data_IF_071071287276
#
_entry.id   IF_071071287276
#
_cell.length_a   1.000
_cell.length_b   1.000
_cell.length_c   1.000
_cell.angle_alpha   90.00
_cell.angle_beta   90.00
_cell.angle_gamma   90.00
#
_symmetry.space_group_name_H-M   'P 1'
#
loop_
_entity.id
_entity.type
_entity.pdbx_description
1 polymer ?
#
# COMPACT_ATOMS: atom_id res chain seq x y z
N UNK A 1 8.14 12.50 13.53
CA UNK A 1 8.07 13.85 12.41
C UNK A 1 6.95 13.01 11.75
N UNK A 2 6.37 14.39 10.72
CA UNK A 2 4.85 13.52 9.94
C UNK A 2 6.11 13.24 8.46
N UNK A 3 5.43 12.37 7.36
CA UNK A 3 6.15 12.45 6.58
C UNK A 3 6.31 13.87 5.34
N UNK A 4 7.36 14.00 5.18
CA UNK A 4 7.79 14.82 4.03
C UNK A 4 6.62 14.80 2.77
N UNK A 5 6.49 14.26 1.86
CA UNK A 5 5.83 14.47 1.01
C UNK A 5 4.32 14.60 1.34
N UNK A 6 3.65 16.07 0.73
CA UNK A 6 2.20 15.61 0.67
C UNK A 6 1.41 14.91 0.14
N UNK A 7 2.06 13.83 -1.08
CA UNK A 7 1.17 12.72 -1.49
C UNK A 7 1.35 11.65 -1.00
N UNK A 8 1.72 11.35 0.19
CA UNK A 8 1.92 10.50 1.44
C UNK A 8 1.36 9.48 1.51
N UNK A 9 0.07 9.90 1.58
CA UNK A 9 -1.40 9.08 1.62
C UNK A 9 -1.77 8.59 0.34
N UNK A 10 -1.50 8.59 -0.55
CA UNK A 10 -2.02 8.43 -2.28
C UNK A 10 -0.48 7.20 -2.30
N UNK A 11 0.95 7.45 -1.30
CA UNK A 11 1.66 6.45 -2.12
C UNK A 11 1.23 5.40 -0.84
N UNK A 12 1.11 5.77 -0.13
CA UNK A 12 0.10 4.30 0.87
C UNK A 12 -0.62 3.71 0.59
N UNK A 13 -1.68 3.80 -0.01
CA UNK A 13 -2.42 3.08 -0.87
C UNK A 13 -2.15 2.62 -2.46
N UNK A 14 -1.17 2.74 -2.94
CA UNK A 14 -1.02 2.38 -4.14
C UNK A 14 0.08 1.11 -3.04
N UNK A 15 0.84 1.34 -2.24
CA UNK A 15 1.34 0.09 -1.78
C UNK A 15 0.24 -1.14 -0.79
N UNK A 16 -0.74 -0.56 -0.67
CA UNK A 16 -1.67 -1.25 0.25
C UNK A 16 -2.11 -2.37 -0.99
N UNK A 17 -2.89 -1.75 -1.95
CA UNK A 17 -3.34 -2.14 -2.97
C UNK A 17 -2.48 -2.89 -3.78
N UNK A 18 -1.11 -2.76 -4.02
CA UNK A 18 -0.27 -3.94 -4.62
C UNK A 18 0.14 -4.76 -3.64
N UNK A 19 -0.26 -5.10 -2.56
CA UNK A 19 0.38 -5.85 -0.98
C UNK A 19 -1.21 -6.60 -1.21
N UNK A 20 -2.27 -6.34 -1.48
CA UNK A 20 -3.52 -7.26 -1.64
C UNK A 20 -3.27 -7.75 -3.02
N UNK A 21 -3.12 -7.57 -4.01
CA UNK A 21 -2.85 -8.34 -5.05
C UNK A 21 -1.93 -9.11 -5.07
N UNK A 22 -0.83 -9.27 -4.36
CA UNK A 22 0.09 -10.40 -4.05
C UNK A 22 -0.25 -11.60 -3.22
N UNK A 23 -0.96 -10.98 -1.77
CA UNK A 23 -1.67 -11.75 -0.33
C UNK A 23 -3.09 -11.11 -0.32
N UNK A 24 -3.82 -11.95 0.36
CA UNK A 24 -5.22 -11.51 1.27
C UNK A 24 -4.56 -11.54 2.18
N UNK A 25 -4.68 -9.81 3.04
CA UNK A 25 -4.59 -9.78 4.46
C UNK A 25 -5.19 -8.76 5.25
N UNK A 26 -5.21 -8.37 6.33
CA UNK A 26 -5.93 -7.67 7.46
C UNK A 26 -5.19 -6.61 7.66
N UNK A 27 -5.63 -5.55 8.68
CA UNK A 27 -4.83 -4.44 8.84
C UNK A 27 -3.72 -4.52 9.54
N UNK A 28 -3.67 -5.72 10.64
CA UNK A 28 -2.85 -6.21 11.40
C UNK A 28 -1.65 -6.39 10.65
N UNK A 29 -1.85 -7.21 9.24
CA UNK A 29 -0.38 -7.81 8.99
C UNK A 29 0.16 -6.01 8.54
N UNK A 30 -0.10 -5.53 7.82
CA UNK A 30 -0.20 -4.11 7.25
C UNK A 30 0.60 -3.22 8.58
N UNK A 31 0.34 -3.46 9.66
CA UNK A 31 0.60 -2.39 10.64
C UNK A 31 2.23 -2.94 11.13
N UNK A 32 2.46 -4.74 10.95
CA UNK A 32 4.12 -5.30 10.77
C UNK A 32 4.31 -4.97 9.66
N UNK A 33 4.00 -4.77 8.59
CA UNK A 33 5.19 -4.34 7.55
C UNK A 33 5.04 -2.91 7.40
N UNK A 34 4.42 -2.02 7.51
CA UNK A 34 4.57 -0.67 8.01
C UNK A 34 5.09 -0.27 9.41
N UNK A 35 5.35 -1.17 9.97
CA UNK A 35 6.32 -1.01 11.51
C UNK A 35 7.41 -1.25 11.33
N UNK A 36 8.41 -0.42 12.20
CA UNK A 36 9.41 -0.38 12.39
C UNK A 36 10.18 0.03 13.32
N UNK A 37 11.83 0.03 13.51
CA UNK A 37 12.93 0.03 15.14
C UNK A 37 12.47 1.51 15.32
N UNK A 38 12.10 1.36 16.47
CA UNK A 38 11.52 3.24 17.62
C UNK A 38 12.89 3.30 17.98
N UNK A 39 13.33 4.28 18.20
CA UNK A 39 14.48 5.10 19.26
C UNK A 39 13.06 5.36 20.52
N UNK A 40 14.07 4.73 21.97
CA UNK A 40 13.54 5.15 23.07
C UNK A 40 14.03 5.99 23.58
N UNK A 41 14.75 6.67 23.10
CA UNK A 41 15.70 7.69 23.62
C UNK A 41 16.67 7.04 24.53
N UNK A 42 17.18 7.16 25.97
CA UNK A 42 18.31 6.47 26.79
C UNK A 42 18.23 5.11 26.70
N UNK A 43 16.77 4.43 26.51
CA UNK A 43 16.37 2.62 26.25
C UNK A 43 16.29 2.39 25.17
N UNK A 44 17.31 0.47 25.07
CA UNK A 44 17.05 0.15 23.66
C UNK A 44 16.12 0.42 22.85
N UNK A 45 16.32 0.23 21.60
CA UNK A 45 15.32 -0.09 20.36
C UNK A 45 14.68 -1.09 20.22
N UNK A 46 13.42 -1.58 20.29
CA UNK A 46 12.65 -1.85 19.79
C UNK A 46 11.62 -2.19 18.83
N UNK A 47 11.06 -3.02 18.18
CA UNK A 47 9.88 -2.60 17.16
C UNK A 47 8.47 -2.18 17.80
N UNK A 48 8.46 -1.32 16.85
CA UNK A 48 6.80 -1.01 17.26
C UNK A 48 5.83 -0.66 16.09
N UNK A 49 4.92 -1.16 16.02
CA UNK A 49 3.75 -1.47 14.61
C UNK A 49 3.05 -0.09 14.70
N UNK A 50 3.02 0.11 13.30
CA UNK A 50 2.87 1.07 12.25
C UNK A 50 1.26 1.32 12.91
N UNK A 51 0.58 2.59 12.70
CA UNK A 51 -0.29 3.09 12.61
C UNK A 51 -1.84 2.17 12.22
N UNK A 52 -2.48 1.88 12.92
CA UNK A 52 -3.97 1.34 12.56
C UNK A 52 -4.85 1.93 11.93
N UNK A 53 -4.80 2.93 12.42
CA UNK A 53 -5.60 4.38 12.03
C UNK A 53 -5.43 4.56 10.42
N UNK A 54 -4.47 5.06 10.46
CA UNK A 54 -3.84 5.02 8.93
C UNK A 54 -4.27 4.19 7.85
N UNK A 55 -3.48 3.11 7.89
CA UNK A 55 -4.12 1.25 7.38
C UNK A 55 -5.50 1.20 6.95
N UNK A 56 -6.41 1.58 8.40
CA UNK A 56 -7.44 0.89 8.22
C UNK A 56 -8.60 2.53 7.14
N UNK A 57 -7.83 3.34 7.55
CA UNK A 57 -8.81 4.70 6.81
C UNK A 57 -8.23 4.73 5.17
N UNK A 58 -6.98 4.18 4.71
CA UNK A 58 -6.44 3.61 3.24
C UNK A 58 -7.75 2.56 2.84
N UNK A 59 -8.04 1.68 3.47
CA UNK A 59 -8.39 0.50 3.26
C UNK A 59 -10.16 0.86 2.85
N UNK A 60 -10.47 1.51 3.78
CA UNK A 60 -12.34 2.41 3.51
C UNK A 60 -12.13 3.19 2.44
N UNK A 61 -10.98 4.28 2.37
CA UNK A 61 -10.95 4.63 1.31
C UNK A 61 -10.82 4.18 -0.15
N UNK A 62 -10.14 3.27 0.04
CA UNK A 62 -10.20 2.09 -1.68
C UNK A 62 -11.31 1.75 -1.46
N UNK A 63 -12.15 0.79 -0.54
CA UNK A 63 -13.04 0.19 -0.66
C UNK A 63 -14.55 1.27 -1.44
N UNK A 64 -14.69 2.45 -0.93
CA UNK A 64 -15.00 3.20 -1.29
C UNK A 64 -15.13 3.68 -3.07
N UNK A 65 -14.03 3.56 -3.01
CA UNK A 65 -13.56 3.72 -5.05
C UNK A 65 -14.34 2.66 -5.51
N UNK A 66 -14.38 1.32 -4.64
CA UNK A 66 -14.48 0.17 -5.48
C UNK A 66 -13.36 -1.11 -5.47
N UNK A 67 -12.18 0.04 -5.72
CA UNK A 67 -11.08 -0.91 -5.62
C UNK A 67 -10.76 -2.28 -4.78
N UNK A 68 -11.44 -2.63 -3.58
CA UNK A 68 -11.25 -3.35 -2.76
C UNK A 68 -12.47 -3.79 -2.46
N UNK A 69 -12.49 -5.25 -1.90
CA UNK A 69 -14.29 -5.64 -1.54
C UNK A 69 -13.82 -6.26 -0.43
N UNK A 70 -14.88 -6.40 0.68
CA UNK A 70 -14.84 -7.46 1.43
C UNK A 70 -14.87 -8.70 1.39
N UNK A 71 -14.01 -9.72 1.74
CA UNK A 71 -14.19 -11.20 0.93
C UNK A 71 -15.24 -12.11 2.45
N UNK A 72 -16.42 -13.02 2.18
CA UNK A 72 -17.27 -13.39 2.63
C UNK A 72 -16.38 -14.27 4.15
N UNK A 73 -15.16 -14.38 3.51
CA UNK A 73 -13.81 -15.69 4.65
C UNK A 73 -13.31 -14.80 5.37
N UNK A 74 -13.76 -13.21 5.55
CA UNK A 74 -13.27 -12.08 6.27
C UNK A 74 -12.38 -11.82 5.46
N UNK A 75 -11.24 -10.31 6.07
CA UNK A 75 -10.02 -10.13 5.21
C UNK A 75 -10.74 -8.86 4.62
N UNK A 76 -9.59 -8.32 3.52
CA UNK A 76 -10.07 -7.41 2.18
C UNK A 76 -9.27 -8.37 1.21
N UNK A 77 -9.83 -7.96 -0.14
CA UNK A 77 -9.34 -8.89 -1.46
C UNK A 77 -9.27 -7.37 -2.47
N UNK A 78 -8.41 -7.55 -3.38
CA UNK A 78 -8.70 -6.18 -4.66
C UNK A 78 -9.66 -7.02 -5.38
N UNK A 79 -10.75 -6.19 -5.91
CA UNK A 79 -11.79 -6.25 -6.73
C UNK A 79 -11.62 -6.82 -7.81
N UNK A 80 -11.91 -7.45 -8.85
CA UNK A 80 -11.63 -7.27 -10.78
C UNK A 80 -11.07 -6.20 -11.37
N UNK A 81 -12.12 -4.98 -11.05
CA UNK A 81 -12.05 -3.83 -11.34
C UNK A 81 -10.78 -3.46 -11.24
N UNK A 82 -9.84 -3.30 -9.60
CA UNK A 82 -8.89 -3.36 -9.17
C UNK A 82 -7.94 -3.84 -9.85
N UNK A 83 -7.80 -5.09 -9.93
CA UNK A 83 -6.96 -5.89 -10.55
C UNK A 83 -6.80 -5.59 -11.85
N UNK A 84 -8.29 -5.44 -12.94
CA UNK A 84 -7.63 -4.93 -14.06
C UNK A 84 -6.83 -3.49 -14.12
N UNK A 85 -7.05 -2.52 -13.13
CA UNK A 85 -6.49 -1.26 -13.38
C UNK A 85 -5.21 -1.51 -12.82
N UNK A 86 -4.61 -1.91 -12.17
CA UNK A 86 -3.48 -1.98 -11.57
C UNK A 86 -2.86 -3.13 -12.66
N UNK A 87 -3.05 -3.80 -13.41
CA UNK A 87 -2.09 -4.66 -14.76
C UNK A 87 -2.25 -3.91 -15.47
N UNK A 88 -3.06 -2.81 -15.97
CA UNK A 88 -3.14 -1.82 -17.17
C UNK A 88 -2.26 -0.67 -16.45
N UNK A 89 -1.85 -0.21 -15.37
CA UNK A 89 -0.81 0.68 -15.01
C UNK A 89 0.61 0.03 -14.88
N UNK A 90 0.68 -1.36 -14.70
CA UNK A 90 1.63 -1.76 -14.55
C UNK A 90 2.77 -2.10 -15.89
N UNK A 91 1.54 -2.37 -17.13
CA UNK A 91 1.89 -1.81 -18.35
C UNK A 91 2.30 -1.00 -19.05
N UNK A 92 1.66 0.46 -18.64
CA UNK A 92 1.64 1.67 -18.98
C UNK A 92 2.99 2.26 -18.41
N UNK A 93 3.63 1.91 -16.99
CA UNK A 93 4.64 1.87 -16.33
C UNK A 93 6.30 1.05 -17.07
N UNK A 94 5.63 0.09 -17.60
CA UNK A 94 6.80 -0.71 -18.39
C UNK A 94 7.25 -0.32 -19.57
N UNK A 95 6.31 0.03 -20.30
CA UNK A 95 6.31 0.98 -21.62
C UNK A 95 6.58 2.13 -21.44
N UNK A 96 6.63 3.06 -20.63
CA UNK A 96 7.40 4.21 -20.33
C UNK A 96 8.72 4.35 -19.68
N UNK A 97 9.10 3.09 -18.91
CA UNK A 97 10.83 2.70 -18.42
C UNK A 97 11.29 2.44 -19.24
N UNK A 98 10.69 1.33 -20.73
CA UNK A 98 11.66 1.91 -21.99
C UNK A 98 11.84 2.31 -22.72
N UNK A 99 10.69 3.52 -23.08
CA UNK A 99 10.61 4.71 -23.40
C UNK A 99 12.04 5.21 -23.16
N UNK A 100 12.25 5.60 -21.79
CA UNK A 100 13.40 6.64 -21.04
C UNK A 100 14.80 6.04 -21.36
N UNK A 101 14.65 4.94 -21.14
CA UNK A 101 15.99 3.64 -21.12
C UNK A 101 16.74 4.40 -23.00
N UNK A 102 15.71 4.22 -23.89
CA UNK A 102 15.83 4.69 -25.39
C UNK A 102 16.33 6.04 -25.42
N UNK A 103 15.91 6.87 -24.63
CA UNK A 103 16.15 7.95 -24.88
C UNK A 103 17.36 8.93 -24.08
N UNK A 104 18.20 7.62 -23.70
CA UNK A 104 19.30 8.04 -22.22
C UNK A 104 20.72 7.62 -23.05
N UNK A 105 20.37 6.93 -24.36
CA UNK A 105 21.14 6.35 -25.50
C UNK A 105 21.26 7.04 -26.70
#
# INVERSE_FOLDING_TARGET
MAPVDPDWYYTRCASIARFLYLRRTGVGAFTRIYGGRKRKGVRPSHFQRGSRSVVRKCIQSLEKVKFVEKHASGGRVLSQIGRRNMDTIAKQVAEKLARQQQQQQ
#
